data_IF_930596302245
#
_entry.id   IF_930596302245
#
_cell.length_a   1.000
_cell.length_b   1.000
_cell.length_c   1.000
_cell.angle_alpha   90.00
_cell.angle_beta   90.00
_cell.angle_gamma   90.00
#
_symmetry.space_group_name_H-M   'P 1'
#
loop_
_entity.id
_entity.type
_entity.pdbx_description
1 polymer ?
#
# COMPACT_ATOMS: atom_id res chain seq x y z
N UNK A 1 -21.50 -15.68 -21.53
CA UNK A 1 -21.15 -14.79 -20.46
C UNK A 1 -21.56 -15.49 -19.08
N UNK A 2 -21.11 -15.13 -17.70
CA UNK A 2 -21.88 -15.94 -16.49
C UNK A 2 -21.62 -14.11 -15.93
N UNK A 3 -22.98 -13.88 -14.81
CA UNK A 3 -23.15 -12.51 -14.07
C UNK A 3 -22.81 -13.35 -12.60
N UNK A 4 -22.99 -12.68 -11.57
CA UNK A 4 -22.09 -12.59 -10.52
C UNK A 4 -23.22 -11.83 -9.56
N UNK A 5 -24.42 -11.70 -9.16
CA UNK A 5 -24.50 -10.39 -8.08
C UNK A 5 -23.93 -10.10 -6.56
N UNK A 6 -23.45 -9.12 -6.37
CA UNK A 6 -23.15 -9.13 -5.13
C UNK A 6 -23.78 -7.65 -4.42
N UNK A 7 -24.03 -8.36 -3.03
CA UNK A 7 -24.97 -7.34 -2.19
C UNK A 7 -24.04 -6.44 -1.74
N UNK A 8 -23.86 -4.89 -1.43
CA UNK A 8 -23.03 -4.49 -0.57
C UNK A 8 -23.83 -3.30 -0.29
N UNK A 9 -23.52 -2.62 1.06
CA UNK A 9 -23.97 -1.11 1.77
C UNK A 9 -24.01 -0.48 0.74
N UNK A 10 -24.60 0.49 1.03
CA UNK A 10 -24.96 2.21 0.35
C UNK A 10 -23.08 2.82 0.87
N UNK A 11 -22.67 2.74 2.19
CA UNK A 11 -21.39 3.17 1.95
C UNK A 11 -20.22 2.31 1.69
N UNK A 12 -20.00 1.24 1.39
CA UNK A 12 -19.47 0.55 0.29
C UNK A 12 -19.50 0.92 -0.79
N UNK A 13 -20.33 1.38 -1.73
CA UNK A 13 -20.88 1.31 -2.60
C UNK A 13 -20.43 3.02 -2.82
N UNK A 14 -20.48 3.88 -2.04
CA UNK A 14 -19.98 5.01 -2.32
C UNK A 14 -18.53 5.16 -2.17
N UNK A 15 -17.92 4.55 -1.26
CA UNK A 15 -16.54 4.43 -0.50
C UNK A 15 -15.41 4.15 -2.03
N UNK A 16 -16.23 2.98 -2.53
CA UNK A 16 -15.96 2.57 -3.76
C UNK A 16 -16.05 3.37 -5.29
N UNK A 17 -17.01 4.32 -4.90
CA UNK A 17 -17.21 5.04 -5.97
C UNK A 17 -17.88 4.25 -7.23
N UNK A 18 -18.65 3.22 -6.95
CA UNK A 18 -19.47 2.88 -8.00
C UNK A 18 -19.99 4.34 -9.16
N UNK A 19 -20.01 4.13 -10.34
CA UNK A 19 -20.47 5.04 -10.84
C UNK A 19 -22.35 4.46 -11.29
N UNK A 20 -21.92 3.20 -11.38
CA UNK A 20 -23.40 2.53 -11.98
C UNK A 20 -23.81 0.85 -11.12
N UNK A 21 -24.39 0.54 -10.96
CA UNK A 21 -25.44 -0.57 -10.71
C UNK A 21 -24.77 -2.33 -11.60
N UNK A 22 -23.85 -1.97 -12.34
CA UNK A 22 -23.35 -2.77 -13.53
C UNK A 22 -22.16 -2.34 -13.91
N UNK A 23 -20.93 -2.86 -13.56
CA UNK A 23 -19.60 -2.43 -13.62
C UNK A 23 -18.98 -3.64 -14.66
N UNK A 24 -18.15 -4.00 -15.59
CA UNK A 24 -17.18 -4.96 -15.25
C UNK A 24 -15.99 -5.88 -14.24
N UNK A 25 -15.89 -6.91 -14.61
CA UNK A 25 -14.93 -7.21 -13.14
C UNK A 25 -13.76 -7.10 -13.22
N UNK A 26 -13.13 -6.65 -14.28
CA UNK A 26 -12.10 -6.01 -14.54
C UNK A 26 -12.41 -4.50 -13.84
N UNK A 27 -13.16 -4.19 -13.87
CA UNK A 27 -12.73 -2.50 -12.93
C UNK A 27 -13.23 -2.95 -11.71
N UNK A 28 -14.27 -3.59 -10.86
CA UNK A 28 -14.01 -4.21 -9.22
C UNK A 28 -12.99 -4.62 -9.16
N UNK A 29 -11.89 -5.17 -9.87
CA UNK A 29 -10.56 -5.92 -9.71
C UNK A 29 -9.39 -4.64 -9.41
N UNK A 30 -10.09 -4.03 -10.20
CA UNK A 30 -8.79 -2.71 -10.19
C UNK A 30 -9.09 -2.10 -8.56
N UNK A 31 -10.33 -1.48 -8.69
CA UNK A 31 -10.74 -0.56 -7.45
C UNK A 31 -10.42 -1.45 -6.31
N UNK A 32 -10.51 -2.93 -6.31
CA UNK A 32 -10.50 -3.57 -4.68
C UNK A 32 -8.84 -3.61 -4.32
N UNK A 33 -7.90 -3.84 -5.85
CA UNK A 33 -6.64 -3.71 -5.42
C UNK A 33 -5.97 -2.79 -5.32
N UNK A 34 -6.56 -1.39 -5.90
CA UNK A 34 -6.53 0.41 -5.67
C UNK A 34 -6.55 0.08 -3.54
N UNK A 35 -7.61 -0.37 -3.10
CA UNK A 35 -7.74 -0.22 -1.92
C UNK A 35 -6.74 -1.29 -0.84
N UNK A 36 -6.76 -2.40 -1.13
CA UNK A 36 -5.50 -3.05 -0.95
C UNK A 36 -4.10 -2.45 -0.85
N UNK A 37 -3.87 -1.74 -2.18
CA UNK A 37 -2.29 -0.85 -2.35
C UNK A 37 -2.49 0.18 -0.97
N UNK A 38 -3.52 0.97 -0.88
CA UNK A 38 -3.67 1.73 0.09
C UNK A 38 -3.57 1.66 1.65
N UNK A 39 -4.23 0.51 1.59
CA UNK A 39 -4.08 -0.19 3.25
C UNK A 39 -2.70 -0.78 3.36
N UNK A 40 -2.11 -1.22 2.41
CA UNK A 40 -0.49 -1.75 2.62
C UNK A 40 0.23 -0.35 2.53
N UNK A 41 0.37 0.63 2.19
CA UNK A 41 0.87 2.11 2.44
C UNK A 41 0.47 2.37 3.79
N UNK A 42 -0.71 2.84 4.22
CA UNK A 42 -0.83 2.85 5.88
C UNK A 42 -0.20 2.33 6.75
N UNK A 43 -0.18 0.72 6.48
CA UNK A 43 0.37 -0.01 7.67
C UNK A 43 2.08 0.56 7.03
N UNK A 44 2.78 0.57 6.04
CA UNK A 44 4.07 0.34 6.20
C UNK A 44 4.19 2.27 6.25
N UNK A 45 3.40 2.93 6.59
CA UNK A 45 3.60 4.54 7.33
C UNK A 45 3.64 4.54 8.71
N UNK A 46 2.77 3.04 9.28
CA UNK A 46 2.84 3.07 10.49
C UNK A 46 3.48 2.69 10.92
N UNK A 47 4.41 1.73 10.75
CA UNK A 47 5.72 0.72 11.03
C UNK A 47 6.59 1.59 11.05
N UNK A 48 7.00 2.44 10.03
CA UNK A 48 7.74 3.95 9.89
C UNK A 48 7.62 4.64 11.17
N UNK A 49 6.92 5.33 11.37
CA UNK A 49 6.21 5.72 13.05
C UNK A 49 7.31 5.11 13.78
N UNK A 50 6.30 3.74 13.57
CA UNK A 50 7.04 2.87 15.32
C UNK A 50 8.05 3.07 15.34
N UNK A 51 8.94 2.64 14.52
CA UNK A 51 10.53 2.38 14.38
C UNK A 51 11.05 3.72 14.66
N UNK A 52 10.92 4.78 14.30
CA UNK A 52 11.58 6.04 14.10
C UNK A 52 12.29 6.17 12.58
N UNK A 53 11.41 5.28 11.52
CA UNK A 53 12.57 5.35 10.52
C UNK A 53 11.93 6.56 9.84
N UNK A 54 10.34 7.34 9.97
CA UNK A 54 9.55 8.14 9.56
C UNK A 54 9.82 9.98 10.06
N UNK A 55 11.41 9.79 11.34
CA UNK A 55 11.73 11.18 11.33
C UNK A 55 13.37 11.07 11.13
N UNK A 56 13.82 10.15 10.29
CA UNK A 56 14.79 10.05 9.85
C UNK A 56 15.40 10.56 8.57
N UNK A 57 16.40 11.63 8.60
CA UNK A 57 16.87 12.51 7.71
C UNK A 57 17.58 11.43 6.73
N UNK A 58 17.48 12.14 5.50
CA UNK A 58 18.31 11.36 4.51
C UNK A 58 19.79 11.37 4.31
N UNK A 59 20.20 12.24 5.24
CA UNK A 59 22.05 12.05 5.73
C UNK A 59 22.54 11.23 6.89
N UNK A 60 21.18 10.49 7.58
CA UNK A 60 21.17 9.80 8.70
C UNK A 60 20.89 8.63 7.90
N UNK A 61 19.97 8.37 7.13
CA UNK A 61 19.90 6.78 6.03
C UNK A 61 21.02 6.71 5.37
N UNK A 62 21.82 7.74 4.73
CA UNK A 62 22.80 7.88 3.84
C UNK A 62 23.92 7.26 4.89
N UNK A 63 24.31 7.78 5.63
CA UNK A 63 25.11 7.25 6.58
C UNK A 63 25.05 6.32 7.48
N UNK A 64 24.14 5.48 7.30
CA UNK A 64 23.55 4.15 8.04
C UNK A 64 23.83 2.96 6.56
N UNK A 65 24.13 3.46 5.27
CA UNK A 65 24.16 2.63 4.21
C UNK A 65 25.29 2.64 4.21
N UNK A 66 26.25 3.57 4.14
CA UNK A 66 27.72 3.25 3.90
C UNK A 66 28.33 3.16 5.15
N UNK A 67 28.18 2.57 6.00
CA UNK A 67 28.13 2.12 7.41
C UNK A 67 28.26 0.58 7.02
N UNK A 68 26.65 0.35 6.82
CA UNK A 68 26.29 -1.74 6.58
C UNK A 68 27.38 -1.87 5.27
N UNK A 69 27.55 -1.00 4.39
CA UNK A 69 28.25 -1.35 3.02
C UNK A 69 29.85 -1.60 3.53
N UNK A 70 30.75 -0.95 3.99
CA UNK A 70 31.23 -0.67 4.54
C UNK A 70 32.16 -1.57 5.23
N UNK A 71 31.57 -2.01 6.26
CA UNK A 71 31.09 -3.71 7.03
C UNK A 71 31.32 -4.76 6.23
N UNK A 72 30.22 -5.02 5.34
CA UNK A 72 29.89 -5.98 4.11
C UNK A 72 31.55 -6.10 3.52
N UNK A 73 31.74 -5.20 2.85
CA UNK A 73 33.19 -4.99 2.49
C UNK A 73 34.28 -6.04 3.29
N UNK A 74 34.98 -5.33 4.27
CA UNK A 74 35.73 -6.00 5.27
C UNK A 74 35.21 -7.62 5.45
N UNK A 75 34.05 -7.97 5.35
CA UNK A 75 33.84 -9.50 5.65
C UNK A 75 34.84 -10.15 4.84
N UNK A 76 35.41 -9.97 3.64
CA UNK A 76 36.61 -10.38 2.66
C UNK A 76 37.84 -10.46 2.98
#
# INVERSE_FOLDING_TARGET
MRSVTISISDKEFEQYKFNSENIAFQELLDIISLELAQQALIKCHEIAKKTGLSEMTLNEINYEIANVRAIAKNRH
#
